data_IF_116145434419
#
_entry.id   IF_116145434419
#
_cell.length_a   1.000
_cell.length_b   1.000
_cell.length_c   1.000
_cell.angle_alpha   90.00
_cell.angle_beta   90.00
_cell.angle_gamma   90.00
#
_symmetry.space_group_name_H-M   'P 1'
#
loop_
_entity.id
_entity.type
_entity.pdbx_description
1 polymer ?
#
# COMPACT_ATOMS: atom_id res chain seq x y z
N UNK A 1 -18.25 -18.23 17.74
CA UNK A 1 -17.71 -17.21 17.15
C UNK A 1 -16.94 -17.31 16.27
N UNK A 2 -16.71 -16.96 15.08
CA UNK A 2 -15.79 -16.68 14.20
C UNK A 2 -15.54 -14.88 14.42
N UNK A 3 -14.61 -14.95 15.27
CA UNK A 3 -13.92 -13.55 14.78
C UNK A 3 -13.55 -13.34 13.68
N UNK A 4 -13.92 -12.77 12.68
CA UNK A 4 -12.98 -12.41 11.90
C UNK A 4 -12.01 -12.02 12.58
N UNK A 5 -10.26 -11.99 12.24
CA UNK A 5 -9.30 -11.47 12.62
C UNK A 5 -9.55 -10.11 11.12
N UNK A 6 -9.17 -9.12 11.92
CA UNK A 6 -8.37 -7.75 11.25
C UNK A 6 -8.04 -8.79 9.98
N UNK A 7 -7.96 -8.15 8.79
CA UNK A 7 -7.63 -9.33 7.56
C UNK A 7 -6.16 -8.81 7.97
N UNK A 8 -5.57 -10.22 7.79
CA UNK A 8 -4.40 -10.21 7.56
C UNK A 8 -3.33 -9.60 6.98
N UNK A 9 -2.22 -9.09 6.88
CA UNK A 9 -1.59 -8.90 5.38
C UNK A 9 -1.15 -10.15 4.28
N UNK A 10 -1.17 -11.29 4.89
CA UNK A 10 -1.11 -12.48 4.14
C UNK A 10 -2.75 -12.35 2.86
N UNK A 11 -3.62 -12.05 3.54
CA UNK A 11 -5.21 -11.97 2.61
C UNK A 11 -4.87 -10.46 1.62
N UNK A 12 -4.87 -9.94 1.93
CA UNK A 12 -4.49 -8.47 1.06
C UNK A 12 -3.07 -8.62 0.40
N UNK A 13 -2.17 -9.39 0.11
CA UNK A 13 -0.84 -9.52 0.22
C UNK A 13 -1.25 -10.27 -1.44
N UNK A 14 -2.24 -11.48 -1.17
CA UNK A 14 -3.05 -12.09 -2.55
C UNK A 14 -3.47 -11.24 -3.52
N UNK A 15 -4.64 -10.39 -2.99
CA UNK A 15 -5.31 -9.51 -4.18
C UNK A 15 -4.38 -8.79 -4.65
N UNK A 16 -3.69 -8.07 -3.56
CA UNK A 16 -2.38 -6.69 -3.90
C UNK A 16 -1.66 -7.54 -5.05
N UNK A 17 -1.23 -8.87 -4.90
CA UNK A 17 0.19 -9.26 -6.10
C UNK A 17 -0.77 -9.95 -7.65
N UNK A 18 -2.42 -9.55 -7.59
CA UNK A 18 -3.25 -10.39 -8.36
C UNK A 18 -3.26 -8.87 -9.36
N UNK A 19 -3.70 -7.68 -8.34
CA UNK A 19 -3.51 -6.28 -8.99
C UNK A 19 -2.87 -5.76 -9.60
N UNK A 20 -1.27 -6.06 -9.11
CA UNK A 20 -0.28 -5.88 -9.49
C UNK A 20 0.25 -6.18 -10.29
N UNK A 21 0.03 -8.07 -10.72
CA UNK A 21 0.10 -8.32 -11.80
C UNK A 21 -0.42 -7.53 -13.31
N UNK A 22 -2.11 -8.18 -12.66
CA UNK A 22 -2.78 -7.26 -13.74
C UNK A 22 -2.43 -6.27 -14.20
N UNK A 23 -2.19 -5.20 -13.52
CA UNK A 23 -2.21 -3.67 -13.84
C UNK A 23 -0.76 -3.54 -14.43
N UNK A 24 0.29 -4.18 -13.70
CA UNK A 24 2.01 -3.67 -13.52
C UNK A 24 2.62 -4.51 -14.64
N UNK A 25 2.27 -5.84 -15.15
CA UNK A 25 2.80 -6.76 -15.97
C UNK A 25 3.78 -5.88 -17.28
N UNK A 26 3.25 -4.94 -17.43
CA UNK A 26 3.97 -4.22 -19.06
C UNK A 26 5.13 -3.21 -17.83
N UNK A 27 5.56 -3.16 -16.59
CA UNK A 27 6.53 -2.45 -15.88
C UNK A 27 7.54 -3.33 -15.64
N UNK A 28 7.75 -4.59 -16.24
CA UNK A 28 8.60 -5.63 -16.08
C UNK A 28 9.32 -5.38 -14.09
N UNK A 29 8.50 -5.23 -13.14
CA UNK A 29 9.24 -5.07 -12.08
C UNK A 29 8.53 -6.64 -11.42
N UNK A 30 8.71 -8.03 -11.22
CA UNK A 30 8.24 -8.99 -10.50
C UNK A 30 7.71 -8.50 -8.94
N UNK A 31 6.44 -8.97 -8.72
CA UNK A 31 5.67 -8.63 -7.56
C UNK A 31 6.92 -9.21 -6.46
N UNK A 32 7.80 -9.64 -6.59
CA UNK A 32 9.06 -9.97 -5.40
C UNK A 32 9.89 -9.03 -4.57
N UNK A 33 10.05 -7.90 -5.89
CA UNK A 33 10.77 -6.43 -5.84
C UNK A 33 9.93 -5.62 -5.25
N UNK A 34 8.35 -5.45 -5.35
CA UNK A 34 7.94 -4.26 -4.99
C UNK A 34 7.34 -5.08 -3.79
N UNK A 35 6.99 -6.33 -3.33
CA UNK A 35 6.40 -6.14 -2.36
C UNK A 35 6.30 -5.42 -0.86
N UNK A 36 7.72 -5.61 -0.62
CA UNK A 36 7.58 -4.70 0.63
C UNK A 36 7.15 -3.49 0.61
N UNK A 37 7.63 -2.52 -0.61
CA UNK A 37 6.67 -0.99 -1.16
C UNK A 37 5.64 -0.84 -1.06
N UNK A 38 4.57 -2.14 -1.29
CA UNK A 38 3.51 -2.37 -1.23
C UNK A 38 2.47 -2.79 0.05
N UNK A 39 3.48 -3.21 0.54
CA UNK A 39 2.87 -3.10 2.13
C UNK A 39 3.78 -2.54 3.05
N UNK A 40 4.84 -1.49 2.88
CA UNK A 40 4.45 0.21 3.16
C UNK A 40 3.32 0.80 2.95
N UNK A 41 2.97 0.91 1.87
CA UNK A 41 2.04 1.54 1.42
C UNK A 41 0.82 1.20 2.04
N UNK A 42 0.60 0.31 2.61
CA UNK A 42 -1.01 -1.01 3.20
C UNK A 42 -0.49 -0.45 4.88
N UNK A 43 0.39 -0.39 5.38
CA UNK A 43 0.84 -0.22 6.63
C UNK A 43 0.76 1.38 6.99
N UNK A 44 0.98 2.11 6.39
CA UNK A 44 0.82 3.60 6.13
C UNK A 44 -1.20 4.36 5.92
N UNK A 45 -1.10 3.43 4.91
CA UNK A 45 -2.44 3.48 4.44
C UNK A 45 -3.77 3.08 5.76
N UNK A 46 -3.58 2.15 6.69
CA UNK A 46 -4.11 1.76 7.59
C UNK A 46 -3.35 2.82 9.30
N UNK A 47 -2.33 3.67 9.18
CA UNK A 47 -2.40 4.27 9.86
C UNK A 47 -3.08 5.37 10.47
N UNK A 48 -3.43 5.66 11.47
CA UNK A 48 -4.54 6.83 11.77
C UNK A 48 -4.23 8.12 11.69
N UNK A 49 -2.46 8.41 11.22
CA UNK A 49 -2.21 9.56 11.02
C UNK A 49 -2.41 10.27 9.81
N UNK A 50 -2.91 9.09 8.58
CA UNK A 50 -3.01 9.76 7.39
C UNK A 50 -4.60 8.99 7.39
N UNK A 51 -5.29 8.99 8.41
CA UNK A 51 -6.97 9.30 8.17
C UNK A 51 -7.62 10.26 7.54
N UNK A 52 -8.38 10.15 6.63
CA UNK A 52 -9.37 11.30 5.45
C UNK A 52 -8.09 11.47 4.40
N UNK A 53 -6.70 11.66 4.64
CA UNK A 53 -6.21 11.99 3.44
C UNK A 53 -6.17 11.04 2.26
N UNK A 54 -5.65 11.70 1.09
CA UNK A 54 -5.39 10.85 -0.19
C UNK A 54 -4.30 10.58 -0.31
N UNK A 55 -3.35 9.68 -1.23
CA UNK A 55 -2.29 9.49 -1.57
C UNK A 55 -1.62 10.24 -1.91
N UNK A 56 -2.26 11.09 -2.93
CA UNK A 56 -1.82 12.27 -3.37
C UNK A 56 -1.43 13.76 -2.43
N UNK A 57 -1.76 13.33 -1.19
CA UNK A 57 -2.21 14.68 -0.37
C UNK A 57 -0.75 14.31 0.22
N UNK A 58 -0.22 12.62 0.74
CA UNK A 58 0.68 12.29 1.48
C UNK A 58 1.84 12.32 0.60
N UNK A 59 2.02 11.72 -0.50
CA UNK A 59 3.07 11.44 -1.41
C UNK A 59 4.37 11.84 -1.18
N UNK A 60 4.10 13.33 -0.94
CA UNK A 60 5.32 13.88 -0.50
C UNK A 60 6.20 13.17 0.70
N UNK A 61 5.41 13.07 1.49
CA UNK A 61 5.66 12.55 3.28
C UNK A 61 6.34 11.34 3.20
N UNK A 62 5.07 10.64 2.34
CA UNK A 62 5.68 8.77 2.08
C UNK A 62 6.84 9.05 1.29
N UNK A 63 7.07 9.62 0.41
CA UNK A 63 8.61 9.34 0.12
C UNK A 63 9.88 9.69 0.90
N UNK A 64 9.86 10.45 1.57
CA UNK A 64 10.46 10.77 2.37
C UNK A 64 10.97 9.42 3.63
N UNK A 65 9.74 9.23 4.06
CA UNK A 65 9.46 8.18 5.34
C UNK A 65 10.47 7.14 4.47
N UNK A 66 10.02 6.58 3.08
CA UNK A 66 10.42 5.24 2.27
C UNK A 66 12.06 5.09 2.18
N UNK A 67 11.67 6.70 1.76
CA UNK A 67 14.18 6.92 1.85
C UNK A 67 14.63 6.83 2.88
N UNK A 68 14.25 7.33 4.12
CA UNK A 68 14.49 6.99 5.44
C UNK A 68 14.59 5.50 5.48
N UNK A 69 13.60 4.89 5.71
CA UNK A 69 12.89 3.48 5.75
C UNK A 69 13.57 2.44 5.21
N UNK A 70 14.46 2.51 3.72
CA UNK A 70 14.59 1.75 2.56
C UNK A 70 16.12 2.64 2.68
N UNK A 71 17.46 2.65 2.90
CA UNK A 71 18.69 2.75 2.75
C UNK A 71 19.22 2.42 1.42
N UNK A 72 18.20 1.16 1.26
CA UNK A 72 18.88 1.03 -0.45
C UNK A 72 18.27 1.13 -1.19
N UNK A 73 16.92 1.87 -1.11
CA UNK A 73 16.42 1.96 -1.80
C UNK A 73 16.72 3.76 -2.73
N UNK A 74 17.00 4.36 -1.90
CA UNK A 74 18.26 5.68 -2.48
C UNK A 74 18.74 5.38 -4.39
N UNK A 75 18.90 4.13 -4.38
CA UNK A 75 19.31 3.72 -5.72
C UNK A 75 18.42 3.64 -6.26
N UNK A 76 16.58 3.46 -6.07
CA UNK A 76 15.71 3.20 -7.25
C UNK A 76 14.57 4.17 -7.34
N UNK A 77 14.22 4.85 -8.34
CA UNK A 77 13.10 5.78 -8.88
C UNK A 77 11.99 5.57 -7.78
N UNK A 78 11.63 6.80 -7.52
CA UNK A 78 10.37 6.81 -6.71
C UNK A 78 9.27 6.69 -7.41
N UNK A 79 9.49 7.34 -8.94
CA UNK A 79 8.37 7.44 -9.64
C UNK A 79 7.93 5.69 -10.26
N UNK A 80 9.30 4.35 -10.12
CA UNK A 80 8.30 3.39 -10.13
C UNK A 80 7.66 2.69 -9.13
N UNK A 81 8.24 3.06 -7.41
CA UNK A 81 7.72 2.23 -6.54
C UNK A 81 6.48 2.73 -6.19
N UNK A 82 6.50 4.79 -6.16
CA UNK A 82 5.33 5.06 -5.56
C UNK A 82 3.60 4.21 -6.27
N UNK A 83 4.12 3.55 -7.19
CA UNK A 83 2.79 2.92 -8.31
C UNK A 83 2.23 1.34 -6.93
N UNK A 84 3.79 1.14 -7.08
CA UNK A 84 3.24 -0.13 -5.52
C UNK A 84 2.78 0.45 -4.17
N UNK A 85 3.66 1.35 -3.44
CA UNK A 85 2.94 2.00 -2.78
C UNK A 85 1.77 2.87 -2.51
N UNK A 86 1.37 3.25 -3.60
CA UNK A 86 -0.25 3.82 -3.85
C UNK A 86 -1.12 2.60 -3.80
N UNK A 87 -0.75 1.53 -4.37
CA UNK A 87 -1.66 0.67 -4.53
C UNK A 87 -1.90 -0.05 -3.34
N UNK A 88 -1.08 -0.49 -2.14
CA UNK A 88 -1.06 -0.75 -1.08
C UNK A 88 -1.40 0.21 0.10
N UNK A 89 -1.24 1.45 0.13
CA UNK A 89 -2.16 2.85 0.33
C UNK A 89 -3.46 2.70 -0.05
N UNK A 90 -4.68 2.50 -1.44
CA UNK A 90 -5.46 2.62 -1.70
C UNK A 90 -6.73 1.59 -1.16
N UNK A 91 -5.56 0.63 -1.03
CA UNK A 91 -6.28 -0.58 -0.38
C UNK A 91 -6.39 -0.38 1.19
N UNK A 92 -5.36 -0.25 1.71
CA UNK A 92 -5.78 -0.20 3.52
C UNK A 92 -6.84 0.91 3.21
N UNK A 93 -7.16 2.00 2.50
CA UNK A 93 -8.17 2.94 2.84
C UNK A 93 -9.49 2.29 2.56
N UNK A 94 -9.52 1.65 1.19
CA UNK A 94 -10.84 1.09 0.65
C UNK A 94 -11.48 0.09 2.20
N UNK A 95 -10.36 -0.74 2.54
CA UNK A 95 -10.82 -1.58 3.77
C UNK A 95 -11.21 -0.54 5.45
N UNK A 96 -10.44 0.50 5.69
CA UNK A 96 -11.00 1.20 6.60
C UNK A 96 -12.02 2.64 6.04
N UNK A 97 -12.18 2.54 4.63
CA UNK A 97 -12.87 3.47 4.64
C UNK A 97 -14.64 3.07 4.44
N UNK A 98 -14.26 1.76 3.79
CA UNK A 98 -15.77 0.49 4.06
C UNK A 98 -16.53 0.24 5.42
N UNK A 99 -15.34 0.43 6.22
CA UNK A 99 -15.69 0.11 7.95
C UNK A 99 -16.71 1.73 8.35
N UNK A 100 -16.84 2.75 7.81
CA UNK A 100 -17.30 3.89 8.07
C UNK A 100 -19.10 3.81 7.03
N UNK A 101 -18.77 3.73 6.13
CA UNK A 101 -20.06 3.71 5.17
C UNK A 101 -21.60 2.12 5.60
N UNK A 102 -20.64 1.17 6.43
CA UNK A 102 -21.90 0.67 6.79
C UNK A 102 -23.07 0.49 8.16
N UNK A 103 -22.87 1.97 8.40
CA UNK A 103 -23.41 2.40 9.77
C UNK A 103 -24.66 3.05 9.41
N UNK A 104 -25.52 2.94 8.45
CA UNK A 104 -26.07 4.25 8.22
C UNK A 104 -27.42 3.45 7.80
#
# INVERSE_FOLDING_TARGET
MAMFPPRRWDDVRNDLRSDWDRTYLAYKRPWEEVQDDVRFGWEQGSNPRYLGAKFEDVEDELQKLWETSFPHARFEDWRYLKEAVRLGFDRAKQEHGETQLRQF
#
